data_IF_379558128609
#
_entry.id   IF_379558128609
#
_cell.length_a   1.000
_cell.length_b   1.000
_cell.length_c   1.000
_cell.angle_alpha   90.00
_cell.angle_beta   90.00
_cell.angle_gamma   90.00
#
_symmetry.space_group_name_H-M   'P 1'
#
loop_
_entity.id
_entity.type
_entity.pdbx_description
1 polymer ?
#
# COMPACT_ATOMS: atom_id res chain seq x y z
N UNK A 1 36.33 -48.19 -21.49
CA UNK A 1 34.71 -48.38 -21.59
C UNK A 1 34.76 -47.03 -21.98
N UNK A 2 33.44 -47.19 -23.82
CA UNK A 2 32.71 -46.29 -24.31
C UNK A 2 33.27 -44.93 -24.41
N UNK A 3 32.58 -44.40 -25.64
CA UNK A 3 32.51 -43.55 -26.52
C UNK A 3 31.75 -42.33 -26.39
N UNK A 4 31.46 -41.41 -27.21
CA UNK A 4 31.35 -40.25 -27.68
C UNK A 4 30.20 -38.98 -27.11
N UNK A 5 29.93 -38.11 -27.90
CA UNK A 5 30.59 -36.94 -28.58
C UNK A 5 29.61 -35.59 -27.94
N UNK A 6 29.67 -34.76 -29.23
CA UNK A 6 29.51 -33.36 -29.05
C UNK A 6 27.61 -33.60 -29.23
N UNK A 7 27.23 -32.16 -28.53
CA UNK A 7 26.03 -31.70 -27.88
C UNK A 7 26.05 -30.30 -27.78
N UNK A 8 25.63 -29.20 -27.92
CA UNK A 8 24.96 -29.33 -29.34
C UNK A 8 25.26 -27.36 -30.04
N UNK A 9 25.16 -26.86 -30.58
CA UNK A 9 24.78 -25.77 -31.32
C UNK A 9 23.14 -25.42 -30.52
N UNK A 10 22.78 -24.31 -29.67
CA UNK A 10 22.05 -23.17 -30.25
C UNK A 10 21.76 -22.40 -29.58
N UNK A 11 21.47 -21.16 -30.29
CA UNK A 11 20.83 -20.11 -29.58
C UNK A 11 19.25 -19.81 -28.85
N UNK A 12 19.79 -19.54 -27.54
CA UNK A 12 18.52 -18.71 -26.93
C UNK A 12 18.87 -18.02 -26.41
N UNK A 13 18.79 -16.80 -27.23
CA UNK A 13 17.42 -15.42 -27.73
C UNK A 13 17.64 -14.52 -27.20
N UNK A 14 17.93 -13.37 -27.06
CA UNK A 14 17.48 -12.26 -26.22
C UNK A 14 16.07 -12.22 -26.61
N UNK A 15 15.33 -12.14 -25.91
CA UNK A 15 13.99 -12.14 -25.84
C UNK A 15 14.07 -10.84 -24.66
N UNK A 16 14.42 -9.21 -25.10
CA UNK A 16 13.78 -8.00 -24.41
C UNK A 16 12.74 -8.26 -25.26
N UNK A 17 11.33 -8.44 -24.99
CA UNK A 17 10.28 -7.69 -25.30
C UNK A 17 8.96 -8.12 -24.96
N UNK A 18 8.29 -6.95 -23.70
CA UNK A 18 6.71 -6.77 -23.38
C UNK A 18 5.80 -8.10 -22.80
N UNK A 19 6.50 -8.53 -22.19
CA UNK A 19 4.68 -8.00 -21.31
C UNK A 19 4.94 -7.31 -20.01
N UNK A 20 5.06 -6.07 -20.08
CA UNK A 20 3.70 -5.59 -19.51
C UNK A 20 3.27 -5.77 -18.59
N UNK A 21 3.99 -5.66 -17.58
CA UNK A 21 3.26 -5.58 -15.71
C UNK A 21 3.36 -4.12 -16.19
N UNK A 22 2.02 -4.06 -15.82
CA UNK A 22 1.66 -2.49 -16.02
C UNK A 22 1.90 -1.74 -15.13
N UNK A 23 2.63 -0.85 -15.67
CA UNK A 23 3.51 0.27 -14.74
C UNK A 23 2.54 0.93 -13.59
N UNK A 24 2.32 0.24 -12.62
CA UNK A 24 1.98 0.77 -11.83
C UNK A 24 2.43 2.08 -11.53
N UNK A 25 1.64 3.15 -11.87
CA UNK A 25 1.71 4.09 -11.95
C UNK A 25 1.99 4.80 -10.26
N UNK A 26 3.04 5.13 -9.99
CA UNK A 26 3.75 5.19 -8.84
C UNK A 26 2.45 6.18 -7.94
N UNK A 27 1.52 5.74 -7.23
CA UNK A 27 0.74 6.04 -6.68
C UNK A 27 1.13 7.04 -5.43
N UNK A 28 1.14 8.52 -5.79
CA UNK A 28 2.05 9.44 -5.11
C UNK A 28 0.98 8.90 -3.46
N UNK A 29 1.76 8.48 -2.09
CA UNK A 29 0.89 8.42 -1.29
C UNK A 29 0.30 9.44 -0.86
N UNK A 30 0.87 10.83 -0.70
CA UNK A 30 -0.12 12.34 -0.35
C UNK A 30 -1.22 12.87 -0.94
N UNK A 31 -1.79 11.58 -1.61
CA UNK A 31 -3.16 11.73 -2.37
C UNK A 31 -4.08 11.23 -1.47
N UNK A 32 -5.26 11.59 -2.02
CA UNK A 32 -7.03 10.82 -1.95
C UNK A 32 -6.71 9.66 -1.89
N UNK A 33 -7.21 8.42 -0.65
CA UNK A 33 -7.20 7.12 -0.40
C UNK A 33 -8.45 6.53 -1.45
N UNK A 34 -7.89 5.55 -2.29
CA UNK A 34 -8.57 4.84 -2.69
C UNK A 34 -9.19 3.52 -2.45
N UNK A 35 -10.19 3.15 -3.30
CA UNK A 35 -10.87 1.53 -3.06
C UNK A 35 -9.53 0.26 -2.79
N UNK A 36 -8.91 0.47 -4.13
CA UNK A 36 -7.51 -0.15 -4.33
C UNK A 36 -6.99 -0.64 -2.53
N UNK A 37 -5.89 0.50 -2.43
CA UNK A 37 -5.15 0.87 -1.22
C UNK A 37 -5.69 0.43 -0.25
N UNK A 38 -7.08 0.48 0.15
CA UNK A 38 -8.13 0.02 1.42
C UNK A 38 -8.08 -1.19 1.58
N UNK A 39 -8.77 -1.80 0.42
CA UNK A 39 -8.27 -3.61 -0.09
C UNK A 39 -7.01 -4.12 0.28
N UNK A 40 -6.15 -3.51 0.01
CA UNK A 40 -5.18 -4.31 0.91
C UNK A 40 -4.52 -3.81 1.99
N UNK A 41 -4.84 -3.09 2.67
CA UNK A 41 -4.89 -3.11 4.43
C UNK A 41 -4.85 -4.56 4.61
N UNK A 42 -4.17 -5.00 5.57
CA UNK A 42 -4.22 -6.59 6.14
C UNK A 42 -4.41 -6.37 7.56
N UNK A 43 -5.07 -6.93 8.52
CA UNK A 43 -5.56 -7.30 10.00
C UNK A 43 -4.15 -7.03 10.41
N UNK A 44 -3.64 -6.83 11.53
CA UNK A 44 -2.27 -6.80 12.13
C UNK A 44 -1.10 -6.24 11.56
N UNK A 45 -1.12 -5.50 10.17
CA UNK A 45 -0.44 -4.65 9.85
C UNK A 45 0.68 -3.36 10.59
N UNK A 46 1.40 -3.22 10.32
CA UNK A 46 2.07 -2.67 11.28
C UNK A 46 1.58 -1.20 10.66
N UNK A 47 1.66 -0.34 11.94
CA UNK A 47 1.68 1.28 11.30
C UNK A 47 2.47 1.95 10.42
N UNK A 48 3.86 2.03 10.70
CA UNK A 48 4.74 2.59 9.65
C UNK A 48 4.40 1.63 8.18
N UNK A 49 4.32 0.53 7.82
CA UNK A 49 3.92 0.13 6.34
C UNK A 49 2.62 0.43 5.76
N UNK A 50 1.37 0.97 6.98
CA UNK A 50 0.27 1.72 6.32
C UNK A 50 0.85 3.11 6.24
N UNK A 51 1.36 3.50 6.60
CA UNK A 51 1.84 5.26 6.53
C UNK A 51 2.84 5.00 5.40
N UNK A 52 3.54 3.86 4.69
CA UNK A 52 3.94 3.78 3.66
C UNK A 52 3.22 3.53 2.43
N UNK A 53 1.99 3.06 2.54
CA UNK A 53 0.92 2.70 1.82
C UNK A 53 0.27 3.27 1.38
N UNK A 54 -0.42 4.50 2.40
CA UNK A 54 -1.38 5.26 2.60
C UNK A 54 -0.63 6.67 2.56
N UNK A 55 0.30 7.49 2.79
CA UNK A 55 0.69 8.47 2.92
C UNK A 55 0.08 8.95 5.21
N UNK A 56 0.34 10.22 4.89
CA UNK A 56 0.36 10.87 6.02
C UNK A 56 -1.62 10.93 6.09
N UNK A 57 -1.75 10.66 7.59
CA UNK A 57 -3.22 10.79 7.83
C UNK A 57 -3.74 12.11 7.71
N UNK A 58 -4.68 12.73 6.97
CA UNK A 58 -4.87 13.75 7.33
C UNK A 58 -5.39 14.19 8.40
N UNK A 59 -6.41 13.69 9.08
CA UNK A 59 -6.96 13.86 10.30
C UNK A 59 -6.32 12.66 11.58
N UNK A 60 -6.15 13.24 12.87
CA UNK A 60 -5.99 12.55 14.06
C UNK A 60 -6.73 12.91 14.71
N UNK A 61 -7.70 11.87 15.27
CA UNK A 61 -9.13 12.47 16.32
C UNK A 61 -9.67 12.76 16.23
N UNK A 62 -10.23 13.37 14.99
CA UNK A 62 -11.05 14.11 14.14
C UNK A 62 -10.22 15.46 14.16
N UNK A 63 -8.91 15.98 14.48
CA UNK A 63 -8.08 17.07 14.11
C UNK A 63 -7.44 17.04 12.86
N UNK A 64 -7.21 17.89 11.90
CA UNK A 64 -6.63 18.31 11.38
C UNK A 64 -4.90 17.69 11.34
N UNK A 65 -3.90 17.07 10.97
CA UNK A 65 -2.44 16.68 11.14
C UNK A 65 -1.68 17.48 10.40
N UNK A 66 -0.81 18.28 10.97
CA UNK A 66 -0.47 19.05 10.82
C UNK A 66 1.79 19.08 10.25
N UNK A 67 1.43 17.48 10.66
CA UNK A 67 3.15 17.10 10.81
C UNK A 67 3.08 16.53 9.94
N UNK A 68 4.70 16.40 9.57
CA UNK A 68 5.19 16.06 8.59
C UNK A 68 5.60 14.83 8.54
N UNK A 69 5.72 14.13 9.82
CA UNK A 69 5.51 12.75 10.05
C UNK A 69 4.58 11.74 11.16
N UNK A 70 4.05 11.44 10.91
CA UNK A 70 3.41 10.54 12.33
C UNK A 70 3.75 9.60 12.60
N UNK A 71 4.24 9.22 14.38
CA UNK A 71 4.08 8.31 14.77
C UNK A 71 3.03 7.55 15.28
N UNK A 72 2.95 5.89 15.93
CA UNK A 72 1.92 5.60 16.58
C UNK A 72 1.97 6.33 18.00
N UNK A 73 0.89 6.82 18.54
CA UNK A 73 0.48 7.34 19.43
C UNK A 73 -0.34 6.71 20.75
N UNK A 74 -1.29 5.60 20.18
CA UNK A 74 -2.27 4.82 21.56
C UNK A 74 -2.94 4.16 20.62
N UNK A 75 -3.61 3.14 21.93
CA UNK A 75 -4.82 2.09 20.43
C UNK A 75 -5.62 3.50 21.03
N UNK A 76 -6.12 4.18 21.16
CA UNK A 76 -7.64 5.16 21.42
C UNK A 76 -7.12 6.34 20.45
N UNK A 77 -6.71 6.16 19.82
CA UNK A 77 -6.12 7.13 18.59
C UNK A 77 -6.96 6.90 17.40
N UNK A 78 -7.60 7.61 16.59
CA UNK A 78 -8.07 7.21 15.20
C UNK A 78 -7.57 8.04 14.66
N UNK A 79 -6.98 7.49 13.11
CA UNK A 79 -6.51 7.91 12.24
C UNK A 79 -7.17 7.93 11.03
N UNK A 80 -7.10 9.01 9.98
CA UNK A 80 -8.28 8.65 9.06
C UNK A 80 -8.01 9.43 8.06
N UNK A 81 -8.07 9.36 6.20
CA UNK A 81 -7.67 9.78 5.40
C UNK A 81 -9.14 10.11 4.58
N UNK A 82 -8.78 11.32 3.67
CA UNK A 82 -9.86 11.66 2.97
C UNK A 82 -9.74 10.82 2.00
N UNK A 83 -11.17 10.00 1.49
CA UNK A 83 -11.09 9.85 -0.49
C UNK A 83 -11.23 10.76 -1.46
N UNK A 84 -11.50 10.37 -2.76
CA UNK A 84 -11.39 11.72 -4.10
C UNK A 84 -12.69 12.11 -4.03
N UNK A 85 -13.89 11.78 -3.26
CA UNK A 85 -15.44 11.67 -3.76
C UNK A 85 -15.43 12.57 -2.07
N UNK A 86 -16.75 14.09 -2.63
CA UNK A 86 -16.89 14.33 -0.72
C UNK A 86 -17.24 13.33 -0.08
N UNK A 87 -17.04 13.40 1.63
CA UNK A 87 -17.30 12.79 2.15
C UNK A 87 -16.93 11.53 2.27
N UNK A 88 -16.03 11.07 1.24
CA UNK A 88 -15.63 9.73 1.23
C UNK A 88 -14.18 9.55 2.06
N UNK A 89 -13.78 8.34 2.51
CA UNK A 89 -12.84 8.02 3.36
C UNK A 89 -12.60 6.65 4.25
N UNK A 90 -11.43 7.17 5.07
CA UNK A 90 -11.13 5.58 6.06
C UNK A 90 -10.78 6.17 7.45
N UNK A 91 -11.35 5.20 8.03
CA UNK A 91 -10.99 5.13 9.76
C UNK A 91 -10.35 4.48 9.99
N UNK A 92 -9.31 4.49 10.62
CA UNK A 92 -7.57 3.22 11.06
C UNK A 92 -7.72 3.25 12.97
N UNK A 93 -7.91 2.10 13.23
CA UNK A 93 -6.93 2.09 14.59
C UNK A 93 -6.34 1.21 14.88
N UNK A 94 -5.12 1.15 15.46
CA UNK A 94 -4.05 0.06 16.06
C UNK A 94 -4.45 -0.03 17.63
N UNK A 95 -3.69 -0.96 17.73
CA UNK A 95 -3.26 -1.74 18.93
C UNK A 95 -2.36 -2.71 19.38
N UNK A 96 -1.31 -1.97 20.48
CA UNK A 96 0.46 -2.72 20.12
C UNK A 96 0.55 -2.37 18.93
N UNK A 97 0.62 -1.26 18.05
CA UNK A 97 1.17 -0.95 16.95
C UNK A 97 0.63 -1.09 15.57
N UNK A 98 -0.42 -2.46 15.99
CA UNK A 98 -0.94 -2.75 14.68
C UNK A 98 -1.89 -2.88 14.03
N UNK A 99 -2.68 -2.63 13.15
CA UNK A 99 -3.83 -2.05 12.51
C UNK A 99 -4.86 -3.16 13.10
N UNK A 100 -6.09 -3.03 14.18
CA UNK A 100 -6.93 -3.36 14.64
C UNK A 100 -8.48 -3.65 13.86
N UNK A 101 -8.51 -2.30 13.50
CA UNK A 101 -9.69 -2.21 12.91
C UNK A 101 -10.02 -1.10 11.73
N UNK A 102 -10.71 -1.20 10.54
CA UNK A 102 -10.91 -0.39 9.38
C UNK A 102 -11.91 -0.15 9.33
N UNK A 103 -12.68 0.99 8.56
CA UNK A 103 -13.86 1.47 8.50
C UNK A 103 -13.79 2.19 7.56
N UNK A 104 -14.57 2.30 5.87
CA UNK A 104 -14.48 2.70 4.84
C UNK A 104 -15.68 3.62 4.81
N UNK A 105 -16.12 5.00 4.05
CA UNK A 105 -17.18 5.49 3.65
C UNK A 105 -17.17 6.07 2.19
N UNK A 106 -18.09 5.84 1.46
CA UNK A 106 -17.80 6.40 -0.21
C UNK A 106 -17.07 6.14 -0.98
N UNK A 107 -15.99 4.87 -0.78
CA UNK A 107 -14.91 4.73 -1.72
C UNK A 107 -15.73 3.94 -2.84
N UNK A 108 -15.08 4.58 -4.47
CA UNK A 108 -15.32 3.49 -5.60
C UNK A 108 -14.16 3.32 -5.93
#
# INVERSE_FOLDING_TARGET
MKVFPQISLMFILVAALLTGCDEGEAQNPDGPVTIQQYNQLENRMEFDDVIDMLGQPDLINFKENTEDEVEFIDENTLYSWDGAAPDSGITLRFRDGKLSSKQQVGLE
#
